data_IF_993030076021
#
_entry.id   IF_993030076021
#
_cell.length_a   1.000
_cell.length_b   1.000
_cell.length_c   1.000
_cell.angle_alpha   90.00
_cell.angle_beta   90.00
_cell.angle_gamma   90.00
#
_symmetry.space_group_name_H-M   'P 1'
#
loop_
_entity.id
_entity.type
_entity.pdbx_description
1 polymer ?
#
# COMPACT_ATOMS: atom_id res chain seq x y z
N UNK A 1 -6.27 4.34 -13.34
CA UNK A 1 -5.49 4.69 -14.36
C UNK A 1 -5.68 3.63 -15.50
N UNK A 2 -5.61 3.98 -16.83
CA UNK A 2 -5.37 2.93 -18.17
C UNK A 2 -3.91 2.97 -17.87
N UNK A 3 -3.33 1.40 -17.84
CA UNK A 3 -2.50 0.91 -17.87
C UNK A 3 -1.30 0.91 -16.04
N UNK A 4 -2.28 1.75 -15.30
CA UNK A 4 -1.72 1.45 -13.65
C UNK A 4 -1.59 0.19 -13.20
N UNK A 5 -1.13 -0.13 -12.31
CA UNK A 5 -1.12 -1.30 -10.89
C UNK A 5 -2.66 -1.57 -10.91
N UNK A 6 -2.77 -2.89 -10.68
CA UNK A 6 -4.24 -3.24 -9.99
C UNK A 6 -3.59 -3.18 -8.22
N UNK A 7 -4.62 -3.42 -7.94
CA UNK A 7 -4.92 -3.63 -6.56
C UNK A 7 -4.00 -4.83 -5.80
N UNK A 8 -3.98 -6.02 -6.66
CA UNK A 8 -3.55 -7.04 -6.15
C UNK A 8 -1.86 -7.27 -6.84
N UNK A 9 -1.51 -6.52 -7.87
CA UNK A 9 -0.27 -5.97 -8.40
C UNK A 9 0.37 -5.42 -7.55
N UNK A 10 -0.04 -4.03 -7.26
CA UNK A 10 0.36 -3.56 -6.24
C UNK A 10 0.97 -4.32 -4.86
N UNK A 11 -0.15 -4.82 -3.93
CA UNK A 11 0.24 -5.89 -2.63
C UNK A 11 1.23 -6.86 -3.25
N UNK A 12 1.33 -7.47 -4.49
CA UNK A 12 2.22 -8.45 -4.82
C UNK A 12 4.00 -7.40 -5.07
N UNK A 13 3.60 -6.54 -5.48
CA UNK A 13 5.08 -5.79 -5.24
C UNK A 13 5.62 -5.31 -3.77
N UNK A 14 4.50 -4.87 -3.13
CA UNK A 14 4.87 -4.72 -1.87
C UNK A 14 5.74 -5.83 -1.33
N UNK A 15 5.04 -6.99 -0.96
CA UNK A 15 5.62 -8.24 -0.87
C UNK A 15 6.95 -8.46 -1.17
N UNK A 16 7.18 -8.46 -2.56
CA UNK A 16 8.19 -8.39 -3.04
C UNK A 16 9.86 -7.76 -2.88
N UNK A 17 9.15 -6.56 -2.60
CA UNK A 17 10.08 -5.74 -1.89
C UNK A 17 10.53 -6.05 -0.66
N UNK A 18 9.71 -6.21 0.62
CA UNK A 18 9.75 -6.28 1.80
C UNK A 18 10.53 -7.91 1.94
N UNK A 19 10.59 -8.57 1.01
CA UNK A 19 11.50 -10.09 0.90
C UNK A 19 12.62 -9.73 0.71
N UNK A 20 13.08 -8.62 0.19
CA UNK A 20 14.55 -8.35 -1.03
C UNK A 20 15.44 -7.17 0.43
N UNK A 21 14.39 -5.80 1.10
CA UNK A 21 15.08 -5.20 2.05
C UNK A 21 14.61 -4.79 2.99
N UNK A 22 14.79 -4.56 4.08
CA UNK A 22 14.03 -3.97 5.40
C UNK A 22 13.62 -2.71 4.98
N UNK A 23 12.56 -2.25 5.33
CA UNK A 23 11.64 -1.04 4.66
C UNK A 23 11.32 -0.24 6.44
N UNK A 24 12.04 1.05 6.50
CA UNK A 24 12.45 1.49 7.00
C UNK A 24 11.34 2.88 7.51
N UNK A 25 10.49 2.74 6.15
CA UNK A 25 9.14 4.01 5.96
C UNK A 25 8.63 3.99 4.47
N UNK A 26 7.59 4.66 4.38
CA UNK A 26 6.60 4.47 3.70
C UNK A 26 6.05 5.89 3.73
N UNK A 27 5.64 6.44 2.22
CA UNK A 27 4.52 7.73 2.26
C UNK A 27 3.55 7.22 1.37
N UNK A 28 2.22 7.74 1.37
CA UNK A 28 0.90 8.16 0.58
C UNK A 28 1.17 10.09 0.07
N UNK A 29 1.43 9.88 -1.57
CA UNK A 29 1.94 11.11 -2.22
C UNK A 29 0.60 10.86 -2.96
N UNK A 30 0.15 12.41 -3.85
CA UNK A 30 -0.78 12.22 -4.64
C UNK A 30 -2.04 12.15 -4.26
N UNK A 31 -2.27 11.76 -2.90
CA UNK A 31 -3.41 11.96 -2.53
C UNK A 31 -4.36 12.96 -2.59
N UNK A 32 -5.50 12.75 -3.62
CA UNK A 32 -6.78 13.80 -3.35
C UNK A 32 -8.11 14.03 -3.91
N UNK A 33 -8.30 13.68 -2.19
CA UNK A 33 -9.59 13.59 -2.33
C UNK A 33 -10.76 14.24 -2.48
N UNK A 34 -12.27 13.45 -2.98
CA UNK A 34 -13.04 14.15 -3.34
C UNK A 34 -13.99 14.58 -2.03
N UNK A 35 -14.49 15.41 -1.93
CA UNK A 35 -15.20 15.88 -0.91
C UNK A 35 -17.17 14.99 -0.54
N UNK A 36 -16.78 14.25 0.13
CA UNK A 36 -18.17 13.29 0.19
C UNK A 36 -18.06 12.35 -0.25
N UNK A 37 -17.01 11.52 -0.90
CA UNK A 37 -16.83 10.44 -1.55
C UNK A 37 -15.40 9.74 -0.43
N UNK A 38 -16.17 9.00 0.37
CA UNK A 38 -15.13 8.76 1.39
C UNK A 38 -13.83 7.25 0.86
N UNK A 39 -14.79 6.75 -0.67
CA UNK A 39 -14.12 5.43 -0.74
C UNK A 39 -12.46 6.01 -1.14
N UNK A 40 -12.24 7.37 -1.67
CA UNK A 40 -10.67 7.52 -1.71
C UNK A 40 -9.75 7.72 -0.50
N UNK A 41 -10.51 8.18 0.41
CA UNK A 41 -9.59 7.94 2.01
C UNK A 41 -9.72 6.88 2.58
N UNK A 42 -11.15 6.01 2.73
CA UNK A 42 -10.72 4.48 3.03
C UNK A 42 -9.71 3.81 1.94
N UNK A 43 -9.06 3.73 0.86
CA UNK A 43 -8.78 2.79 -0.18
C UNK A 43 -7.07 3.17 0.49
N UNK A 44 -6.47 4.32 0.75
CA UNK A 44 -5.38 4.93 0.98
C UNK A 44 -5.32 4.66 2.77
N UNK A 45 -6.22 4.38 3.47
CA UNK A 45 -5.88 3.84 4.60
C UNK A 45 -5.68 2.22 4.75
N UNK A 46 -6.73 2.03 3.77
CA UNK A 46 -6.48 0.00 3.71
C UNK A 46 -5.30 -0.34 3.06
N UNK A 47 -4.71 0.74 1.91
CA UNK A 47 -3.37 0.32 1.41
C UNK A 47 -2.38 0.83 2.12
N UNK A 48 -2.57 1.62 3.32
CA UNK A 48 -1.15 1.64 4.27
C UNK A 48 -1.28 0.40 5.71
N UNK A 49 -2.26 0.70 6.08
CA UNK A 49 -2.52 -1.02 6.88
C UNK A 49 -2.52 -1.99 6.23
N UNK A 50 -2.48 -2.70 4.58
CA UNK A 50 -1.82 -3.49 4.30
C UNK A 50 -0.24 -4.01 4.10
N UNK A 51 0.30 -2.68 3.68
CA UNK A 51 1.70 -2.48 3.70
C UNK A 51 2.34 -3.02 5.12
N UNK A 52 2.05 -2.33 6.22
CA UNK A 52 2.30 -2.75 7.40
C UNK A 52 2.03 -4.13 7.81
N UNK A 53 1.23 -4.58 7.54
CA UNK A 53 0.98 -5.55 7.91
C UNK A 53 1.43 -6.67 6.86
N UNK A 54 2.16 -6.88 5.91
CA UNK A 54 3.14 -7.12 5.33
C UNK A 54 4.18 -7.36 5.53
N UNK A 55 4.66 -5.63 6.12
CA UNK A 55 5.95 -5.93 6.55
C UNK A 55 6.07 -6.73 8.41
N UNK A 56 4.93 -6.52 8.90
CA UNK A 56 5.17 -7.47 10.13
C UNK A 56 5.04 -8.63 10.03
N UNK A 57 4.31 -9.63 9.27
CA UNK A 57 4.51 -10.65 9.24
C UNK A 57 6.26 -11.38 8.75
N UNK A 58 6.42 -10.91 7.72
CA UNK A 58 7.81 -11.02 7.26
C UNK A 58 9.14 -10.68 7.88
N UNK A 59 8.59 -9.84 9.27
CA UNK A 59 9.63 -8.86 10.16
C UNK A 59 9.70 -10.25 11.26
N UNK A 60 8.69 -10.75 11.77
CA UNK A 60 7.67 -12.02 12.47
C UNK A 60 8.21 -13.11 12.21
N UNK A 61 9.38 -13.89 11.04
CA UNK A 61 9.64 -14.74 10.89
C UNK A 61 11.30 -14.82 11.30
#
# INVERSE_FOLDING_TARGET
>A
MPGGLGWYQTLSLFESVAKQCEIIGFDITEFAPIKGFHAYEFSAALLTYKMMGIIERLQSR
#
